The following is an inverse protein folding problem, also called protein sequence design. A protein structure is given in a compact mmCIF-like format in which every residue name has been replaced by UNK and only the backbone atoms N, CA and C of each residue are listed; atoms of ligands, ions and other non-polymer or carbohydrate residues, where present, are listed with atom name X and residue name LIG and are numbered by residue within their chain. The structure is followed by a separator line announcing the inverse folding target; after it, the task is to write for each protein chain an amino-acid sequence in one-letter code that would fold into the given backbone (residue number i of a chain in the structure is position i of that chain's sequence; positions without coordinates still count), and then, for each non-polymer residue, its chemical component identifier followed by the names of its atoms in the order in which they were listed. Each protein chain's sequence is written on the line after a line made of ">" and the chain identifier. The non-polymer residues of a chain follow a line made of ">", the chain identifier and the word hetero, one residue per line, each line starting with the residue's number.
data_IF_380722564479
#
_entry.id   IF_380722564479
#
_cell.length_a   1.000
_cell.length_b   1.000
_cell.length_c   1.000
_cell.angle_alpha   90.00
_cell.angle_beta   90.00
_cell.angle_gamma   90.00
#
_symmetry.space_group_name_H-M   'P 1'
#
loop_
_entity.id
_entity.type
_entity.pdbx_description
1 polymer ?
#
# COMPACT_ATOMS: atom_id res chain seq x y z
N UNK A 1 7.20 16.26 28.70
CA UNK A 1 7.35 15.99 27.16
C UNK A 1 6.73 15.50 26.03
N UNK A 2 6.00 16.00 25.38
CA UNK A 2 5.09 15.24 24.25
C UNK A 2 5.93 14.11 23.49
N UNK A 3 6.21 12.77 23.60
CA UNK A 3 7.05 12.43 22.48
C UNK A 3 6.78 13.05 20.83
N UNK A 4 8.19 13.34 20.69
CA UNK A 4 8.20 13.63 19.20
C UNK A 4 7.81 12.95 18.26
N UNK A 5 7.70 11.20 18.06
CA UNK A 5 6.76 10.05 17.38
C UNK A 5 5.56 10.65 17.36
N UNK A 6 4.78 11.09 18.37
CA UNK A 6 3.24 11.41 18.03
C UNK A 6 3.38 12.27 16.89
N UNK A 7 4.23 13.52 16.71
CA UNK A 7 4.19 14.40 16.30
C UNK A 7 4.75 14.23 14.72
N UNK A 8 5.56 13.30 14.83
CA UNK A 8 6.09 12.72 13.23
C UNK A 8 4.98 11.78 12.63
N UNK A 9 3.64 11.61 12.81
CA UNK A 9 2.48 10.87 12.59
C UNK A 9 1.40 12.18 12.23
N UNK A 10 1.40 13.00 12.77
CA UNK A 10 0.76 14.33 12.34
C UNK A 10 0.46 14.49 11.13
N UNK A 11 -0.38 14.59 10.12
CA UNK A 11 -0.10 14.67 8.44
C UNK A 11 -0.59 15.79 8.57
N UNK A 12 -1.69 16.07 9.20
CA UNK A 12 -2.58 17.74 8.88
C UNK A 12 -1.59 18.89 8.97
N UNK A 13 -1.34 19.39 9.89
CA UNK A 13 -0.59 20.31 10.79
C UNK A 13 0.92 20.44 9.59
N UNK A 14 1.30 19.84 8.73
CA UNK A 14 2.79 19.78 8.48
C UNK A 14 2.76 20.95 7.04
N UNK A 15 3.90 21.61 6.70
CA UNK A 15 3.76 22.34 5.71
C UNK A 15 4.18 21.34 4.17
N UNK A 16 4.03 22.34 3.53
CA UNK A 16 4.22 20.82 1.54
C UNK A 16 5.06 20.64 2.21
N UNK A 17 6.80 21.37 2.19
CA UNK A 17 8.02 20.69 1.60
C UNK A 17 8.07 19.85 3.05
N UNK A 18 7.79 19.87 4.47
CA UNK A 18 7.72 18.82 5.48
C UNK A 18 6.66 17.31 5.10
N UNK A 19 5.67 17.48 4.63
CA UNK A 19 4.82 16.65 4.21
C UNK A 19 5.76 15.63 3.22
N UNK A 20 6.15 16.40 1.58
CA UNK A 20 7.09 16.19 1.05
C UNK A 20 8.31 14.95 1.40
N UNK A 21 9.09 15.60 2.11
CA UNK A 21 10.13 14.78 3.17
C UNK A 21 9.73 13.79 3.91
N UNK A 22 8.60 13.72 4.36
CA UNK A 22 7.95 12.69 4.97
C UNK A 22 7.49 11.60 4.48
N UNK A 23 7.29 11.75 2.93
CA UNK A 23 6.20 11.10 1.73
C UNK A 23 7.95 10.50 1.73
N UNK A 24 9.01 11.01 1.17
CA UNK A 24 10.01 10.43 0.78
C UNK A 24 10.68 9.45 2.27
N UNK A 25 10.69 9.87 2.79
CA UNK A 25 11.15 8.92 3.90
C UNK A 25 10.20 7.56 4.12
N UNK A 26 9.04 8.02 4.39
CA UNK A 26 8.20 6.97 4.22
C UNK A 26 8.27 5.68 3.02
N UNK A 27 8.65 6.55 1.55
CA UNK A 27 8.66 5.66 0.58
C UNK A 27 9.51 4.85 0.98
N UNK A 28 10.66 5.05 1.23
CA UNK A 28 11.95 4.56 1.23
C UNK A 28 11.94 3.45 2.19
N UNK A 29 11.54 3.76 3.27
CA UNK A 29 10.40 2.64 4.56
C UNK A 29 10.00 1.56 3.83
N UNK A 30 8.86 1.87 3.22
CA UNK A 30 8.26 1.03 2.30
C UNK A 30 9.10 -0.09 1.73
N UNK A 31 10.02 0.64 0.72
CA UNK A 31 10.61 -0.33 0.11
C UNK A 31 11.61 -1.24 0.52
N UNK A 32 12.40 -0.75 1.77
CA UNK A 32 13.10 -1.59 2.36
C UNK A 32 12.20 -2.56 3.45
N UNK A 33 10.97 -2.79 3.79
CA UNK A 33 10.50 -3.38 3.92
C UNK A 33 9.84 -4.16 3.48
N UNK A 34 9.17 -4.06 2.25
CA UNK A 34 9.20 -4.99 0.88
C UNK A 34 10.45 -6.02 0.69
N UNK A 35 11.73 -5.22 0.53
CA UNK A 35 12.67 -6.00 0.23
C UNK A 35 13.06 -7.06 1.12
N UNK A 36 12.87 -6.57 2.50
CA UNK A 36 13.55 -7.25 3.70
C UNK A 36 12.24 -8.92 3.91
N UNK A 37 10.82 -8.65 3.36
CA UNK A 37 9.89 -9.59 3.62
C UNK A 37 10.21 -10.38 2.03
N UNK A 38 10.69 -9.83 1.04
CA UNK A 38 10.40 -10.44 -0.09
C UNK A 38 11.97 -11.19 -0.04
N UNK A 39 12.77 -11.01 0.64
CA UNK A 39 14.20 -11.80 0.92
C UNK A 39 14.28 -12.35 2.17
N UNK A 40 13.36 -12.39 3.18
CA UNK A 40 12.85 -13.73 4.03
C UNK A 40 11.90 -14.53 3.61
N UNK A 41 11.10 -14.28 2.65
CA UNK A 41 10.58 -15.66 1.92
C UNK A 41 10.94 -16.32 1.14
N UNK A 42 12.10 -15.11 0.15
CA UNK A 42 13.06 -16.04 -0.91
C UNK A 42 13.99 -17.50 -0.16
N UNK A 43 14.76 -16.82 1.27
CA UNK A 43 15.32 -17.69 2.21
C UNK A 43 14.67 -18.72 3.29
N UNK A 44 13.35 -18.47 3.13
CA UNK A 44 12.72 -19.37 3.74
C UNK A 44 11.84 -20.34 3.16
N UNK A 45 12.38 -20.34 1.60
CA UNK A 45 11.62 -21.26 0.51
C UNK A 45 12.75 -22.58 0.42
N UNK A 46 12.10 -23.52 -0.34
CA UNK A 46 12.90 -24.97 -0.41
C UNK A 46 13.68 -24.53 -1.42
N UNK A 47 13.26 -24.10 -2.40
CA UNK A 47 14.88 -23.62 -3.21
C UNK A 47 15.82 -23.10 -3.01
N UNK A 48 15.65 -21.50 -1.96
CA UNK A 48 16.86 -21.64 -1.09
C UNK A 48 17.50 -22.57 -0.57
N UNK A 49 17.06 -23.30 0.70
CA UNK A 49 17.36 -24.36 1.20
C UNK A 49 18.22 -25.43 0.70
N UNK A 50 17.91 -26.02 -0.86
CA UNK A 50 17.97 -26.75 -1.96
C UNK A 50 19.59 -26.39 -2.27
N UNK A 51 19.48 -25.08 -2.75
CA UNK A 51 20.53 -24.13 -3.52
C UNK A 51 21.75 -23.74 -2.35
N UNK A 52 21.95 -23.50 -1.02
CA UNK A 52 22.50 -23.19 -0.10
C UNK A 52 23.34 -24.73 0.16
N UNK A 53 22.34 -25.95 0.52
CA UNK A 53 22.66 -27.30 0.38
C UNK A 53 24.18 -27.69 -0.79
N UNK A 54 23.80 -27.36 -1.83
CA UNK A 54 24.30 -28.16 -3.02
C UNK A 54 25.80 -26.83 -3.34
N UNK A 55 25.68 -25.77 -2.53
CA UNK A 55 27.13 -24.94 -2.64
C UNK A 55 27.75 -25.23 -1.36
N UNK A 56 27.44 -25.55 0.16
CA UNK A 56 27.83 -26.53 0.97
C UNK A 56 29.02 -27.79 0.42
N UNK A 57 28.19 -28.80 -0.42
CA UNK A 57 28.58 -29.95 -1.08
C UNK A 57 29.89 -29.38 -2.13
N UNK A 58 29.60 -28.52 -2.72
CA UNK A 58 30.74 -28.13 -3.22
C UNK A 58 31.71 -27.34 -3.11
N UNK A 59 31.48 -26.90 -2.05
CA UNK A 59 32.59 -25.75 -1.55
C UNK A 59 33.34 -27.32 -0.34
N UNK A 60 32.66 -27.87 -0.02
CA UNK A 60 33.58 -29.57 0.41
C UNK A 60 34.55 -30.12 -0.25
N UNK A 61 34.28 -30.44 -1.12
CA UNK A 61 34.95 -30.97 -2.35
C UNK A 61 36.39 -30.05 -2.82
N UNK A 62 35.67 -29.09 -2.93
CA UNK A 62 36.84 -28.40 -2.90
C UNK A 62 37.91 -27.78 -1.80
N UNK A 63 37.83 -28.48 -0.84
CA UNK A 63 38.99 -27.81 0.36
C UNK A 63 39.03 -26.92 1.20
N UNK A 64 38.25 -26.25 1.17
CA UNK A 64 38.30 -24.49 1.91
C UNK A 64 37.60 -24.64 2.97
N UNK A 65 38.49 -24.74 3.99
CA UNK A 65 38.01 -24.40 5.27
C UNK A 65 36.82 -24.62 5.66
N UNK A 66 35.80 -25.42 6.33
CA UNK A 66 34.72 -24.71 6.83
C UNK A 66 34.69 -25.13 8.21
N UNK A 67 33.70 -24.06 9.01
CA UNK A 67 33.57 -24.09 10.75
C UNK A 67 33.21 -25.35 10.68
N UNK A 68 32.78 -25.96 12.33
CA UNK A 68 32.37 -26.58 12.03
C UNK A 68 31.35 -26.48 13.01
N UNK A 69 30.42 -26.93 11.63
CA UNK A 69 28.93 -26.82 11.88
C UNK A 69 28.23 -28.03 11.32
N UNK A 70 27.72 -28.91 12.87
CA UNK A 70 27.17 -30.28 12.09
C UNK A 70 27.29 -30.77 10.60
N UNK A 71 28.29 -31.64 11.14
CA UNK A 71 28.72 -32.67 9.77
C UNK A 71 26.83 -33.56 9.24
N UNK A 72 26.02 -32.87 8.52
CA UNK A 72 25.32 -33.78 7.80
C UNK A 72 26.07 -34.32 6.88
N UNK A 73 25.75 -35.40 6.89
CA UNK A 73 26.13 -36.79 6.04
C UNK A 73 25.62 -36.36 4.96
N UNK A 74 26.76 -36.20 3.52
CA UNK A 74 26.26 -35.76 2.25
C UNK A 74 25.28 -36.81 1.83
N UNK A 75 24.32 -35.77 1.36
CA UNK A 75 23.65 -36.85 0.54
C UNK A 75 24.01 -37.78 -0.34
N UNK A 76 23.98 -38.65 -1.20
CA UNK A 76 24.19 -39.66 -2.02
C UNK A 76 23.94 -38.53 -3.32
N UNK A 77 24.83 -38.10 -3.91
CA UNK A 77 24.64 -37.83 -5.33
C UNK A 77 23.74 -38.61 -6.08
N UNK A 78 22.34 -37.89 -6.40
CA UNK A 78 21.30 -38.94 -6.80
C UNK A 78 21.55 -38.37 -8.31
N UNK A 79 21.89 -40.04 -9.15
CA UNK A 79 21.40 -39.91 -10.39
C UNK A 79 20.87 -38.67 -11.16
N UNK A 80 21.51 -38.23 -12.26
CA UNK A 80 19.94 -36.99 -13.35
C UNK A 80 19.14 -37.31 -13.15
N UNK A 81 18.62 -39.07 -13.32
CA UNK A 81 16.89 -39.30 -13.76
C UNK A 81 16.35 -39.53 -12.41
N UNK A 82 16.88 -39.39 -11.60
CA UNK A 82 16.35 -39.82 -9.71
C UNK A 82 14.76 -39.35 -10.03
N UNK A 83 13.92 -39.66 -10.33
CA UNK A 83 12.29 -39.22 -9.87
C UNK A 83 12.49 -39.80 -8.31
N UNK A 84 12.27 -38.55 -7.27
CA UNK A 84 11.70 -39.26 -6.19
C UNK A 84 10.44 -39.70 -5.99
N UNK A 85 10.44 -40.51 -5.68
CA UNK A 85 8.56 -41.00 -5.41
C UNK A 85 8.45 -40.72 -3.79
N UNK A 86 7.83 -39.54 -3.82
CA UNK A 86 7.59 -39.23 -2.41
C UNK A 86 6.87 -40.32 -1.92
N UNK A 87 5.29 -40.74 -2.84
CA UNK A 87 4.00 -41.35 -1.80
C UNK A 87 4.78 -42.60 -1.78
N UNK A 88 5.61 -43.34 -2.26
CA UNK A 88 6.57 -44.71 -1.80
C UNK A 88 7.26 -44.79 -0.52
N UNK A 89 8.01 -43.67 -0.47
CA UNK A 89 9.17 -43.09 0.59
C UNK A 89 8.04 -43.01 1.59
N UNK A 90 7.23 -42.46 1.91
CA UNK A 90 5.84 -41.94 2.96
C UNK A 90 5.31 -43.58 3.30
N UNK A 91 5.00 -43.98 2.43
CA UNK A 91 4.31 -45.75 2.69
C UNK A 91 5.20 -46.53 3.30
N UNK A 92 6.06 -46.24 3.22
CA UNK A 92 7.48 -47.29 3.44
C UNK A 92 7.67 -46.68 4.98
N UNK A 93 7.23 -45.68 5.34
CA UNK A 93 8.13 -45.40 6.90
C UNK A 93 6.94 -46.00 7.86
N UNK A 94 7.41 -46.20 8.81
CA UNK A 94 5.98 -46.80 10.14
C UNK A 94 4.93 -45.57 10.42
N UNK A 95 3.64 -45.95 10.36
CA UNK A 95 2.62 -45.04 10.99
C UNK A 95 2.38 -44.12 11.65
N UNK A 96 3.52 -44.61 12.70
CA UNK A 96 3.65 -43.28 14.04
C UNK A 96 4.49 -42.41 13.42
N UNK A 97 5.79 -43.08 12.38
CA UNK A 97 6.54 -41.50 11.80
C UNK A 97 5.74 -41.02 11.11
N UNK A 98 4.99 -41.49 9.87
CA UNK A 98 3.83 -40.77 9.04
C UNK A 98 3.01 -39.76 9.87
N UNK A 99 2.77 -40.18 11.09
CA UNK A 99 1.81 -39.30 11.60
C UNK A 99 2.78 -38.11 12.04
N UNK A 100 3.81 -37.75 12.86
CA UNK A 100 4.58 -36.86 12.68
C UNK A 100 5.21 -36.31 12.15
N UNK A 101 5.48 -36.92 10.60
CA UNK A 101 5.84 -35.89 9.20
C UNK A 101 4.43 -34.92 9.01
N UNK A 102 3.31 -35.83 9.11
CA UNK A 102 2.46 -35.02 8.31
C UNK A 102 2.26 -34.03 9.66
N UNK A 103 1.93 -34.20 10.89
CA UNK A 103 2.16 -33.36 12.07
C UNK A 103 3.26 -31.82 11.77
N UNK A 104 4.57 -32.34 11.67
CA UNK A 104 5.17 -31.04 11.68
C UNK A 104 5.43 -30.48 10.21
N UNK A 105 4.96 -31.06 9.43
CA UNK A 105 5.01 -30.42 7.52
C UNK A 105 3.23 -29.32 8.00
N UNK A 106 2.31 -30.02 8.65
CA UNK A 106 1.57 -29.00 8.83
C UNK A 106 1.29 -27.69 9.65
N UNK A 107 2.23 -28.15 10.66
CA UNK A 107 2.79 -27.20 11.63
C UNK A 107 3.55 -25.77 11.10
N UNK A 108 4.60 -26.36 10.05
CA UNK A 108 5.37 -25.80 9.55
C UNK A 108 4.37 -24.58 8.66
N UNK A 109 3.36 -25.07 7.86
CA UNK A 109 2.53 -24.57 6.60
C UNK A 109 1.78 -24.07 8.03
N UNK A 110 0.90 -24.13 8.58
CA UNK A 110 0.30 -23.19 9.71
C UNK A 110 1.51 -22.07 9.68
N UNK A 111 2.51 -22.21 10.65
CA UNK A 111 3.66 -20.84 11.14
C UNK A 111 4.18 -19.96 9.92
N UNK A 112 4.33 -20.66 8.61
CA UNK A 112 4.81 -20.20 7.02
C UNK A 112 3.65 -19.11 6.72
N UNK A 113 2.10 -19.66 7.07
CA UNK A 113 1.09 -18.69 6.71
C UNK A 113 0.63 -17.45 7.71
N UNK A 114 0.84 -17.68 8.71
CA UNK A 114 1.05 -16.60 10.03
C UNK A 114 2.06 -15.45 9.63
N UNK A 115 3.36 -16.39 9.31
CA UNK A 115 4.19 -15.09 9.55
C UNK A 115 4.09 -14.45 8.00
N UNK A 116 3.41 -15.29 6.85
CA UNK A 116 3.22 -14.34 5.59
C UNK A 116 1.75 -13.50 5.75
N UNK A 117 1.12 -13.59 6.03
CA UNK A 117 -0.21 -12.70 6.72
C UNK A 117 0.48 -11.45 7.35
N UNK A 118 1.20 -12.01 8.71
CA UNK A 118 1.97 -10.52 9.22
C UNK A 118 3.06 -9.85 8.79
N UNK A 119 3.93 -10.11 7.72
CA UNK A 119 4.12 -9.39 6.56
C UNK A 119 3.03 -9.06 5.82
N UNK A 120 2.73 -9.71 5.05
CA UNK A 120 1.09 -8.95 4.40
C UNK A 120 0.92 -7.58 5.02
N UNK A 121 0.41 -7.38 6.23
CA UNK A 121 -0.14 -6.33 7.25
C UNK A 121 1.11 -5.70 7.72
N UNK A 122 2.25 -5.74 7.78
CA UNK A 122 3.22 -4.72 7.80
C UNK A 122 3.31 -4.16 6.50
N UNK A 123 3.32 -4.41 5.57
CA UNK A 123 3.67 -4.06 4.07
C UNK A 123 2.44 -2.97 3.85
N UNK A 124 1.25 -3.81 4.10
CA UNK A 124 0.24 -2.91 4.09
C UNK A 124 -0.12 -1.73 5.03
N UNK A 125 0.18 -1.87 6.42
CA UNK A 125 0.04 -0.47 7.38
C UNK A 125 1.54 0.62 6.75
N UNK A 126 2.46 0.25 6.27
CA UNK A 126 3.08 1.26 6.07
C UNK A 126 2.99 1.59 4.28
N UNK A 127 2.09 1.05 3.63
CA UNK A 127 2.05 1.89 2.68
C UNK A 127 0.52 2.41 2.25
N UNK A 128 -0.54 2.18 3.76
CA UNK A 128 -1.17 2.88 3.81
C UNK A 128 -0.83 4.53 4.64
N UNK A 129 0.39 4.40 5.39
CA UNK A 129 1.21 5.26 6.52
C UNK A 129 1.13 6.60 4.42
N UNK A 130 1.98 6.38 3.75
CA UNK A 130 2.26 6.71 2.23
C UNK A 130 1.13 7.41 2.09
N UNK A 131 0.02 6.66 1.36
CA UNK A 131 -1.27 7.15 1.39
C UNK A 131 -2.04 8.34 1.55
N UNK A 132 -1.77 8.18 2.80
CA UNK A 132 -2.55 8.95 3.85
C UNK A 132 -1.87 9.95 3.39
N UNK A 133 -0.31 10.20 3.37
CA UNK A 133 0.50 11.78 3.68
C UNK A 133 0.27 11.90 1.94
N UNK A 134 0.37 11.15 1.31
CA UNK A 134 0.29 11.31 -0.08
C UNK A 134 -1.26 12.25 -0.33
N UNK A 135 -2.58 11.94 -0.09
CA UNK A 135 -3.76 12.31 -0.29
C UNK A 135 -3.30 13.37 0.55
N UNK A 136 -3.12 13.90 1.93
CA UNK A 136 -3.10 15.32 2.40
C UNK A 136 -2.41 16.19 1.62
N UNK A 137 -1.10 15.89 0.67
CA UNK A 137 -0.44 16.54 -0.49
C UNK A 137 -1.40 17.25 -1.49
N UNK A 138 -1.66 16.33 -1.79
CA UNK A 138 -2.84 16.62 -2.96
C UNK A 138 -4.07 17.84 -2.44
N UNK A 139 -4.78 17.19 -1.14
CA UNK A 139 -5.58 17.75 -0.76
C UNK A 139 -5.49 19.38 -0.77
N UNK A 140 -4.53 19.74 -0.10
CA UNK A 140 -3.85 21.68 -0.07
C UNK A 140 -3.75 21.90 -0.90
N UNK A 141 -3.89 21.10 -2.40
CA UNK A 141 -3.89 22.18 -3.57
C UNK A 141 -5.16 22.11 -4.05
N UNK A 142 -5.65 20.79 -4.35
CA UNK A 142 -7.33 20.64 -4.33
C UNK A 142 -8.27 21.70 -3.73
N UNK A 143 -7.98 21.97 -2.36
CA UNK A 143 -8.70 22.78 -1.61
C UNK A 143 -8.49 24.20 -1.95
N UNK A 144 -7.58 24.83 -2.63
CA UNK A 144 -6.86 26.24 -3.36
C UNK A 144 -7.75 25.87 -4.47
N UNK A 145 -7.64 25.58 -5.37
CA UNK A 145 -8.48 24.96 -6.73
C UNK A 145 -9.69 25.36 -6.71
N UNK A 146 -10.88 24.22 -5.41
CA UNK A 146 -12.39 24.76 -5.29
C UNK A 146 -12.18 25.43 -5.24
N UNK A 147 -11.65 26.62 -4.56
CA UNK A 147 -12.26 28.59 -3.63
C UNK A 147 -12.24 28.96 -4.88
N UNK A 148 -10.95 28.94 -5.54
CA UNK A 148 -11.06 29.41 -6.82
C UNK A 148 -12.80 28.75 -8.22
N UNK A 149 -12.83 28.04 -8.32
CA UNK A 149 -14.17 27.19 -8.82
C UNK A 149 -14.94 28.31 -8.07
N UNK A 150 -15.48 27.91 -6.59
CA UNK A 150 -16.45 28.62 -5.81
C UNK A 150 -16.65 29.84 -6.51
N UNK A 151 -15.32 30.71 -6.26
CA UNK A 151 -15.55 31.66 -7.14
C UNK A 151 -15.92 32.27 -8.72
N UNK A 152 -16.03 31.33 -9.48
CA UNK A 152 -16.28 31.52 -10.46
C UNK A 152 -17.60 30.67 -10.83
N UNK A 153 -18.19 30.20 -9.93
CA UNK A 153 -19.39 29.55 -9.82
C UNK A 153 -20.50 30.74 -9.02
N UNK A 154 -19.84 31.20 -8.27
CA UNK A 154 -20.63 32.17 -7.17
C UNK A 154 -21.23 33.67 -7.60
N UNK A 155 -19.84 34.09 -8.93
CA UNK A 155 -20.00 35.23 -9.54
C UNK A 155 -21.38 35.28 -10.59
N UNK A 156 -21.28 34.49 -11.54
CA UNK A 156 -22.23 34.10 -12.35
C UNK A 156 -23.95 34.08 -11.73
N UNK A 157 -24.02 33.28 -10.67
CA UNK A 157 -24.88 32.93 -10.23
C UNK A 157 -25.45 34.14 -9.74
N UNK A 158 -24.76 34.77 -8.77
CA UNK A 158 -25.59 36.29 -8.17
C UNK A 158 -25.61 37.27 -9.41
N UNK A 159 -25.45 37.23 -10.65
CA UNK A 159 -25.25 37.85 -12.02
C UNK A 159 -26.92 37.30 -12.26
N UNK A 160 -27.01 36.16 -12.37
CA UNK A 160 -28.57 35.43 -13.07
C UNK A 160 -29.50 35.69 -12.06
N UNK A 161 -29.21 35.88 -10.95
CA UNK A 161 -30.76 35.79 -9.96
C UNK A 161 -30.90 37.20 -9.23
N UNK A 162 -30.81 38.18 -10.07
CA UNK A 162 -30.62 39.68 -9.84
C UNK A 162 -32.43 40.09 -9.50
N UNK A 163 -33.02 39.24 -9.79
CA UNK A 163 -34.71 39.86 -9.69
C UNK A 163 -35.40 38.52 -8.35
N UNK A 164 -34.43 38.18 -7.50
CA UNK A 164 -35.19 36.69 -6.70
C UNK A 164 -34.51 37.42 -5.36
N UNK A 165 -34.00 38.24 -4.93
CA UNK A 165 -33.79 38.68 -3.76
C UNK A 165 -32.50 38.00 -3.03
N UNK A 166 -31.89 38.07 -2.45
CA UNK A 166 -30.46 37.28 -1.70
C UNK A 166 -30.54 36.27 -1.07
N UNK A 167 -31.59 35.87 -1.35
CA UNK A 167 -32.00 34.65 -0.50
C UNK A 167 -31.62 33.24 -1.43
N UNK A 168 -32.02 33.52 -2.83
CA UNK A 168 -32.12 32.39 -3.39
C UNK A 168 -30.51 32.22 -3.71
N UNK A 169 -29.91 32.83 -4.24
CA UNK A 169 -28.00 32.53 -4.13
C UNK A 169 -27.41 32.13 -3.06
N UNK A 170 -27.82 32.21 -1.94
CA UNK A 170 -27.57 31.63 -0.44
C UNK A 170 -27.87 30.33 -0.63
N UNK A 171 -29.37 30.05 -1.03
CA UNK A 171 -29.52 28.76 -0.69
C UNK A 171 -28.69 27.52 -1.78
N UNK A 172 -28.62 27.98 -2.74
CA UNK A 172 -27.89 27.86 -4.30
C UNK A 172 -26.36 27.49 -3.89
N UNK A 173 -25.73 28.28 -3.07
CA UNK A 173 -24.27 28.30 -3.07
C UNK A 173 -24.08 26.44 -2.11
N UNK A 174 -24.69 27.17 -1.06
CA UNK A 174 -24.94 25.76 -0.02
C UNK A 174 -25.39 24.53 -0.51
N UNK A 175 -26.12 24.55 -1.27
CA UNK A 175 -26.51 23.05 -2.14
C UNK A 175 -25.37 22.57 -2.81
N UNK A 176 -24.91 23.32 -3.62
CA UNK A 176 -23.16 23.49 -4.44
C UNK A 176 -22.47 22.73 -3.58
N UNK A 177 -21.94 23.48 -2.05
CA UNK A 177 -21.11 23.27 -1.39
C UNK A 177 -21.49 21.86 -0.82
N UNK A 178 -22.17 21.70 -0.13
CA UNK A 178 -22.54 20.28 0.34
C UNK A 178 -22.51 18.95 -0.81
N UNK A 179 -23.23 19.21 -2.25
CA UNK A 179 -22.53 18.28 -3.25
C UNK A 179 -21.02 17.88 -3.52
N UNK A 180 -20.37 19.24 -3.59
CA UNK A 180 -18.92 19.27 -3.05
C UNK A 180 -18.55 18.65 -2.65
N UNK A 181 -18.90 18.67 -1.28
CA UNK A 181 -17.97 18.16 0.18
C UNK A 181 -17.94 16.57 0.04
N UNK A 182 -19.24 15.59 -0.33
CA UNK A 182 -20.01 14.91 -0.34
C UNK A 182 -19.20 14.11 -1.31
N UNK A 183 -18.73 14.42 -2.53
CA UNK A 183 -17.64 14.30 -3.53
C UNK A 183 -16.13 13.73 -3.17
N UNK A 184 -15.94 15.48 -2.66
CA UNK A 184 -14.69 15.26 -1.82
C UNK A 184 -14.21 14.37 -1.09
N UNK A 185 -15.09 14.18 -0.06
CA UNK A 185 -14.99 12.98 1.01
C UNK A 185 -14.79 11.48 0.67
N UNK A 186 -15.67 10.98 -0.32
CA UNK A 186 -15.43 10.40 -1.65
C UNK A 186 -14.20 9.92 -1.83
N UNK A 187 -13.92 10.74 -2.76
CA UNK A 187 -12.88 10.70 -3.09
C UNK A 187 -11.35 10.77 -2.49
N UNK A 188 -11.48 11.15 -1.14
CA UNK A 188 -10.66 11.41 -0.01
C UNK A 188 -10.37 9.40 0.20
N UNK A 189 -11.64 9.32 0.49
CA UNK A 189 -11.19 7.91 1.29
C UNK A 189 -11.17 7.03 0.18
N UNK A 190 -11.76 6.92 -0.60
CA UNK A 190 -11.17 5.49 -1.84
C UNK A 190 -9.68 5.78 -2.37
N UNK A 191 -8.85 7.40 -2.09
CA UNK A 191 -7.91 7.26 -2.57
C UNK A 191 -6.71 6.83 -1.31
N UNK A 192 -7.29 6.90 0.27
CA UNK A 192 -7.09 6.82 1.08
C UNK A 192 -6.94 5.25 1.53
N UNK A 193 -8.03 4.73 1.24
CA UNK A 193 -7.62 3.28 1.42
C UNK A 193 -7.55 2.17 0.21
N UNK A 194 -6.86 3.07 -0.67
CA UNK A 194 -5.91 2.53 -2.07
C UNK A 194 -6.73 1.70 -3.03
N UNK A 195 -8.16 2.19 -3.59
CA UNK A 195 -9.04 2.23 -4.45
C UNK A 195 -8.53 2.47 -5.73
N UNK A 196 -8.28 4.01 -5.43
CA UNK A 196 -8.26 4.71 -6.45
C UNK A 196 -6.60 5.23 -5.89
N UNK A 197 -5.60 5.92 -7.34
CA UNK A 197 -4.59 6.51 -6.45
C UNK A 197 -4.59 7.58 -6.20
N UNK A 198 -4.25 8.41 -5.30
CA UNK A 198 -4.13 9.73 -4.68
C UNK A 198 -4.58 11.09 -5.57
N UNK A 199 -4.18 10.81 -6.34
CA UNK A 199 -4.48 12.18 -7.61
C UNK A 199 -5.73 11.71 -8.14
N UNK A 200 -6.26 10.78 -8.41
CA UNK A 200 -7.47 10.52 -8.90
C UNK A 200 -8.17 10.95 -7.85
N UNK A 201 -8.33 9.97 -6.80
CA UNK A 201 -9.30 10.68 -6.07
C UNK A 201 -9.45 11.59 -5.42
N UNK A 202 -8.14 12.89 -4.84
CA UNK A 202 -8.45 14.34 -4.94
C UNK A 202 -8.69 14.98 -5.54
N UNK A 203 -8.46 14.77 -7.22
CA UNK A 203 -9.01 15.51 -8.27
C UNK A 203 -10.14 15.83 -8.56
N UNK A 204 -11.05 14.88 -8.40
CA UNK A 204 -12.28 14.09 -8.48
C UNK A 204 -13.46 15.24 -8.43
N UNK A 205 -13.63 15.83 -7.11
CA UNK A 205 -13.86 16.95 -6.90
C UNK A 205 -14.14 17.88 -8.24
N UNK A 206 -12.79 18.44 -7.81
CA UNK A 206 -12.39 19.73 -9.08
C UNK A 206 -13.00 19.32 -10.62
N UNK A 207 -12.54 17.87 -10.87
CA UNK A 207 -12.95 17.61 -11.87
C UNK A 207 -14.12 17.78 -12.26
N UNK A 208 -15.29 17.37 -11.29
CA UNK A 208 -16.58 17.61 -11.43
C UNK A 208 -17.59 18.97 -10.98
N UNK A 209 -16.35 20.04 -10.73
CA UNK A 209 -16.53 21.57 -10.66
C UNK A 209 -16.11 22.40 -11.72
N UNK A 210 -15.12 21.97 -12.19
CA UNK A 210 -14.71 22.78 -13.58
C UNK A 210 -15.77 23.14 -14.72
N UNK A 211 -16.33 22.15 -15.47
CA UNK A 211 -17.49 21.79 -16.56
C UNK A 211 -18.79 22.65 -16.10
N UNK A 212 -19.00 22.42 -14.49
CA UNK A 212 -20.60 23.13 -13.78
C UNK A 212 -20.13 24.62 -13.45
N UNK A 213 -19.00 25.18 -13.59
CA UNK A 213 -18.65 26.26 -13.12
C UNK A 213 -18.47 27.51 -14.69
N UNK A 214 -17.12 26.25 -15.54
CA UNK A 214 -17.51 26.93 -17.21
C UNK A 214 -18.86 26.81 -17.79
N UNK A 215 -19.61 26.35 -17.81
CA UNK A 215 -21.18 25.81 -18.36
C UNK A 215 -21.77 27.27 -17.49
N UNK A 216 -21.77 27.74 -15.95
CA UNK A 216 -22.69 28.81 -16.00
C UNK A 216 -22.17 30.25 -16.07
N UNK A 217 -20.54 30.52 -16.26
CA UNK A 217 -19.64 31.50 -16.33
C UNK A 217 -19.85 31.65 -17.94
N UNK A 218 -20.33 30.64 -19.02
CA UNK A 218 -20.45 30.67 -20.03
C UNK A 218 -22.37 31.38 -20.61
N UNK A 219 -22.89 30.73 -19.68
CA UNK A 219 -24.17 31.47 -19.75
C UNK A 219 -24.57 32.43 -19.11
N UNK A 220 -23.54 33.09 -18.28
CA UNK A 220 -23.80 34.23 -18.02
C UNK A 220 -23.43 35.38 -18.47
N UNK A 221 -21.96 34.97 -19.26
CA UNK A 221 -21.61 35.70 -20.10
C UNK A 221 -22.44 36.36 -21.75
N UNK A 222 -23.50 35.47 -22.37
CA UNK A 222 -24.40 34.99 -23.29
C UNK A 222 -25.84 36.04 -22.52
N UNK A 223 -25.97 35.87 -21.11
CA UNK A 223 -27.49 36.71 -20.89
C UNK A 223 -27.19 38.28 -20.73
#
# INVERSE_FOLDING_TARGET
>A
RTDDSFLQNQYMGKNLSDLQASIDSMTLKLDSVKTINARSIYEASYIHTVRTMNQQVDADETGEACTPQLRVKPLPKLAENFQLNFDSLFQAEKKSSQATILNRAKNTLENMKTDYFFRAAQVGDEAYKVRRHLTEWHKKFTVSFACLMFFFIGAPLGAIIRKGGLGVPVVISVILFIFYYIIDNMGYKMARDGVWEAWRGMWLSSAVLTPMGAFLTYKAAKD
#
